data_IF_264856794906
#
_entry.id   IF_264856794906
#
_cell.length_a   1.000
_cell.length_b   1.000
_cell.length_c   1.000
_cell.angle_alpha   90.00
_cell.angle_beta   90.00
_cell.angle_gamma   90.00
#
_symmetry.space_group_name_H-M   'P 1'
#
loop_
_entity.id
_entity.type
_entity.pdbx_description
1 polymer ?
#
# COMPACT_ATOMS: atom_id res chain seq x y z
N UNK A 1 13.19 -12.82 6.31
CA UNK A 1 13.43 -12.78 4.85
C UNK A 1 12.21 -11.66 4.78
N UNK A 2 12.76 -10.30 5.04
CA UNK A 2 11.64 -9.16 4.81
C UNK A 2 11.98 -8.16 3.66
N UNK A 3 10.97 -7.70 2.77
CA UNK A 3 11.31 -6.56 2.28
C UNK A 3 12.54 -5.10 2.81
N UNK A 4 11.93 -4.91 4.49
CA UNK A 4 12.34 -4.31 4.87
C UNK A 4 14.13 -4.29 5.23
N UNK A 5 14.81 -5.68 5.45
CA UNK A 5 16.14 -6.41 5.32
C UNK A 5 16.81 -5.91 4.14
N UNK A 6 16.12 -6.17 2.70
CA UNK A 6 16.77 -6.13 1.71
C UNK A 6 17.15 -4.61 1.65
N UNK A 7 16.03 -3.29 1.94
CA UNK A 7 16.65 -2.09 2.05
C UNK A 7 17.39 -1.36 2.84
N UNK A 8 17.26 -2.36 3.93
CA UNK A 8 18.80 -1.93 5.20
C UNK A 8 19.99 -2.46 4.27
N UNK A 9 20.09 -3.46 4.07
CA UNK A 9 20.84 -3.95 3.26
C UNK A 9 21.62 -3.19 1.70
N UNK A 10 21.18 -2.46 1.86
CA UNK A 10 21.50 -1.43 0.47
C UNK A 10 22.67 -0.37 1.09
N UNK A 11 23.55 -0.78 -0.29
CA UNK A 11 25.06 0.17 0.07
C UNK A 11 25.02 1.45 0.27
N UNK A 12 23.70 2.00 -0.59
CA UNK A 12 23.55 4.09 0.09
C UNK A 12 22.71 3.93 1.08
N UNK A 13 22.11 3.04 1.79
CA UNK A 13 21.21 3.34 2.62
C UNK A 13 22.01 3.43 4.37
N UNK A 14 22.96 2.32 4.58
CA UNK A 14 23.99 2.54 5.50
C UNK A 14 22.67 2.61 6.98
N UNK A 15 23.73 3.31 7.46
CA UNK A 15 23.10 4.43 9.70
C UNK A 15 21.61 4.72 8.56
N UNK A 16 21.73 5.55 7.92
CA UNK A 16 20.53 6.55 7.13
C UNK A 16 19.15 5.56 6.90
N UNK A 17 18.90 4.01 7.22
CA UNK A 17 17.77 3.35 7.44
C UNK A 17 16.37 3.87 7.96
N UNK A 18 15.52 4.48 6.92
CA UNK A 18 14.10 4.65 7.67
C UNK A 18 13.05 3.55 8.17
N UNK A 19 13.25 3.76 8.99
CA UNK A 19 11.79 1.83 9.30
C UNK A 19 10.38 2.62 9.03
N UNK A 20 10.13 3.55 9.42
CA UNK A 20 9.06 3.70 8.51
C UNK A 20 8.79 3.64 7.34
N UNK A 21 9.47 4.09 6.47
CA UNK A 21 9.36 3.51 5.22
C UNK A 21 9.31 2.26 4.60
N UNK A 22 10.32 1.33 5.38
CA UNK A 22 10.34 0.02 5.15
C UNK A 22 9.24 -0.22 5.75
N UNK A 23 8.85 -0.12 6.98
CA UNK A 23 7.10 -0.52 7.15
C UNK A 23 6.60 -0.29 6.56
N UNK A 24 5.96 0.80 5.70
CA UNK A 24 5.36 1.27 4.74
C UNK A 24 5.08 0.49 3.23
N UNK A 25 6.47 0.31 2.73
CA UNK A 25 7.29 -0.20 1.73
C UNK A 25 6.36 -2.19 1.72
N UNK A 26 7.07 -2.88 3.07
CA UNK A 26 6.35 -4.09 3.73
C UNK A 26 5.09 -4.42 3.42
N UNK A 27 4.21 -3.61 4.41
CA UNK A 27 2.31 -3.79 4.02
C UNK A 27 2.05 -3.27 2.75
N UNK A 28 2.63 -1.98 1.91
CA UNK A 28 2.19 -1.66 0.48
C UNK A 28 2.56 -2.86 -0.29
N UNK A 29 3.60 -3.87 0.10
CA UNK A 29 3.79 -5.01 -1.02
C UNK A 29 2.87 -5.61 -0.69
N UNK A 30 2.60 -6.04 0.69
CA UNK A 30 1.45 -7.42 1.26
C UNK A 30 -0.11 -6.61 0.79
N UNK A 31 -0.28 -5.54 1.11
CA UNK A 31 -1.28 -4.69 0.17
C UNK A 31 -1.93 -5.14 -1.21
N UNK A 32 -0.83 -4.83 -1.79
CA UNK A 32 -0.80 -5.17 -3.14
C UNK A 32 -1.78 -6.67 -3.47
N UNK A 33 -1.05 -7.88 -2.92
CA UNK A 33 -2.07 -8.61 -3.09
C UNK A 33 -2.72 -9.32 -2.04
N UNK A 34 -3.43 -8.60 -1.16
CA UNK A 34 -4.25 -9.21 -0.24
C UNK A 34 -5.31 -8.22 -1.48
N UNK A 35 -5.54 -6.86 -1.73
CA UNK A 35 -6.23 -6.47 -2.31
C UNK A 35 -6.67 -6.95 -3.72
N UNK A 36 -5.37 -7.61 -4.39
CA UNK A 36 -6.17 -8.23 -5.87
C UNK A 36 -6.54 -9.42 -5.38
N UNK A 37 -6.11 -10.02 -4.08
CA UNK A 37 -7.27 -11.21 -4.14
C UNK A 37 -8.49 -11.14 -3.96
N UNK A 38 -9.46 -9.99 -3.00
CA UNK A 38 -10.14 -9.60 -2.54
C UNK A 38 -10.71 -9.22 -3.89
N UNK A 39 -10.74 -8.31 -4.69
CA UNK A 39 -10.93 -8.40 -6.19
C UNK A 39 -11.60 -9.81 -6.56
N UNK A 40 -10.95 -10.53 -6.60
CA UNK A 40 -11.08 -12.09 -6.90
C UNK A 40 -12.35 -12.76 -6.43
N UNK A 41 -11.79 -12.54 -5.19
CA UNK A 41 -12.88 -12.88 -3.72
C UNK A 41 -14.64 -13.00 -4.58
N UNK A 42 -14.31 -11.30 -4.52
CA UNK A 42 -15.43 -10.60 -5.14
C UNK A 42 -15.90 -10.78 -6.36
N UNK A 43 -15.37 -11.15 -6.84
CA UNK A 43 -15.41 -11.36 -8.70
C UNK A 43 -16.53 -13.11 -8.26
N UNK A 44 -16.40 -13.83 -7.89
CA UNK A 44 -16.80 -14.89 -7.46
C UNK A 44 -17.68 -14.80 -6.92
N UNK A 45 -18.76 -13.95 -6.18
CA UNK A 45 -19.86 -13.35 -5.21
C UNK A 45 -20.86 -13.40 -6.08
N UNK A 46 -21.90 -14.28 -6.37
CA UNK A 46 -23.46 -13.86 -7.08
C UNK A 46 -24.47 -13.43 -6.20
N UNK A 47 -24.39 -12.47 -5.02
CA UNK A 47 -25.56 -12.26 -4.21
C UNK A 47 -25.57 -11.12 -4.67
N UNK A 48 -25.14 -10.26 -5.06
CA UNK A 48 -25.11 -8.77 -5.67
C UNK A 48 -23.95 -8.20 -6.39
N UNK A 49 -24.45 -6.92 -6.88
CA UNK A 49 -23.15 -6.14 -7.71
C UNK A 49 -22.26 -6.17 -7.03
N UNK A 50 -20.64 -6.04 -7.09
CA UNK A 50 -19.68 -5.92 -6.30
C UNK A 50 -18.44 -5.38 -7.22
N UNK A 51 -18.93 -4.81 -8.61
CA UNK A 51 -18.20 -3.86 -9.55
C UNK A 51 -17.63 -3.09 -9.09
N UNK A 52 -18.34 -2.07 -8.20
CA UNK A 52 -17.31 -1.04 -7.76
C UNK A 52 -17.01 -1.44 -6.81
N UNK A 53 -16.39 -2.57 -5.46
CA UNK A 53 -15.35 -2.94 -4.75
C UNK A 53 -14.46 -3.39 -5.49
N UNK A 54 -14.61 -3.89 -6.38
CA UNK A 54 -13.58 -4.80 -7.47
C UNK A 54 -12.89 -3.83 -8.03
N UNK A 55 -13.61 -2.98 -8.55
CA UNK A 55 -12.36 -1.65 -8.99
C UNK A 55 -11.58 -1.51 -7.93
N UNK A 56 -12.13 -1.08 -6.74
CA UNK A 56 -11.57 -0.06 -5.93
C UNK A 56 -10.26 -0.85 -5.15
N UNK A 57 -10.91 -2.04 -5.29
CA UNK A 57 -10.13 -3.38 -4.78
C UNK A 57 -8.50 -3.31 -5.99
N UNK A 58 -8.69 -2.99 -6.87
CA UNK A 58 -7.40 -3.58 -7.93
C UNK A 58 -6.60 -1.65 -7.93
N UNK A 59 -7.65 -0.67 -8.29
CA UNK A 59 -6.99 0.57 -8.15
C UNK A 59 -6.12 0.84 -6.83
N UNK A 60 -6.69 0.21 -5.63
CA UNK A 60 -5.59 0.27 -4.72
C UNK A 60 -4.57 -1.12 -4.43
N UNK A 61 -4.92 -2.25 -5.05
CA UNK A 61 -4.08 -3.11 -5.18
C UNK A 61 -2.80 -2.34 -6.43
N UNK A 62 -2.60 -1.67 -7.52
CA UNK A 62 -1.96 -1.09 -8.28
C UNK A 62 -1.19 0.66 -7.60
N UNK A 63 -1.91 0.90 -7.18
CA UNK A 63 -1.54 1.89 -6.24
C UNK A 63 -0.42 1.93 -5.33
N UNK A 64 -0.59 0.58 -4.24
CA UNK A 64 0.37 0.18 -3.76
C UNK A 64 1.57 -0.84 -4.15
N UNK A 65 1.21 -1.14 -5.49
CA UNK A 65 2.17 -1.63 -6.45
C UNK A 65 3.27 -0.17 -6.98
N UNK A 66 2.65 0.55 -7.38
CA UNK A 66 3.10 1.74 -7.80
C UNK A 66 4.40 2.14 -6.36
N UNK A 67 3.71 2.30 -5.43
CA UNK A 67 4.29 2.72 -4.30
C UNK A 67 5.28 2.14 -3.63
N UNK A 68 4.94 0.44 -3.38
CA UNK A 68 6.29 -0.13 -2.62
C UNK A 68 7.77 -0.55 -3.34
N UNK A 69 6.91 -0.28 -5.14
CA UNK A 69 8.46 -0.57 -6.25
C UNK A 69 9.03 0.44 -6.23
N UNK A 70 8.41 1.54 -5.91
CA UNK A 70 9.08 3.16 -5.97
C UNK A 70 9.96 3.51 -4.74
N UNK A 71 8.89 3.03 -3.15
CA UNK A 71 10.02 3.15 -2.26
C UNK A 71 10.89 2.24 -1.49
N UNK A 72 10.95 1.03 -2.63
CA UNK A 72 12.10 0.19 -1.99
C UNK A 72 13.28 0.74 -3.04
N UNK A 73 12.91 1.82 -3.88
CA UNK A 73 14.76 2.35 -4.37
C UNK A 73 15.42 3.12 -3.85
N UNK A 74 16.63 2.80 -3.73
CA UNK A 74 17.31 3.73 -2.96
C UNK A 74 17.88 4.35 -3.67
N UNK A 75 19.00 4.18 -4.58
CA UNK A 75 19.71 4.66 -5.21
C UNK A 75 19.09 6.31 -5.84
N UNK A 76 19.72 7.33 -5.53
CA UNK A 76 19.43 8.44 -6.48
C UNK A 76 18.14 9.25 -5.86
N UNK A 77 17.64 8.85 -4.41
CA UNK A 77 17.13 9.78 -3.34
C UNK A 77 15.96 10.28 -3.93
N UNK A 78 14.95 9.59 -4.60
CA UNK A 78 13.59 10.47 -5.11
C UNK A 78 12.50 10.91 -4.24
N UNK A 79 12.86 11.15 -3.55
CA UNK A 79 11.94 11.61 -2.50
C UNK A 79 10.72 12.30 -3.07
N UNK A 80 10.35 13.26 -3.51
CA UNK A 80 8.95 13.96 -4.17
C UNK A 80 8.19 12.69 -4.58
N UNK A 81 9.15 12.13 -5.76
CA UNK A 81 8.10 10.88 -6.02
C UNK A 81 7.87 9.95 -5.34
N UNK A 82 8.29 9.27 -4.18
CA UNK A 82 7.78 8.09 -3.22
C UNK A 82 6.48 8.91 -2.45
N UNK A 83 7.44 10.03 -1.67
CA UNK A 83 6.02 11.05 -1.24
C UNK A 83 4.60 11.29 -2.29
N UNK A 84 4.84 11.14 -3.39
CA UNK A 84 3.38 11.87 -4.31
C UNK A 84 3.01 10.44 -4.01
N UNK A 85 3.61 9.12 -4.46
CA UNK A 85 2.96 7.88 -4.58
C UNK A 85 2.26 7.76 -3.32
N UNK A 86 3.01 7.76 -2.55
CA UNK A 86 2.29 7.64 -0.96
C UNK A 86 1.41 8.57 -0.94
N UNK A 87 0.93 9.55 -1.16
CA UNK A 87 -0.58 10.56 -1.32
C UNK A 87 -1.54 9.76 -2.25
N UNK A 88 -0.95 9.31 -3.40
CA UNK A 88 -1.94 8.62 -4.17
C UNK A 88 -2.54 7.16 -3.56
N UNK A 89 -1.72 6.49 -2.90
CA UNK A 89 -2.03 5.31 -2.26
C UNK A 89 -2.76 5.38 -1.26
N UNK A 90 -2.79 6.46 -0.25
CA UNK A 90 -3.50 6.51 0.64
C UNK A 90 -4.83 6.57 0.24
N UNK A 91 -4.82 7.91 -0.76
CA UNK A 91 -6.42 7.79 -1.43
C UNK A 91 -7.23 6.34 -2.27
N UNK A 92 -6.17 5.94 -2.60
CA UNK A 92 -6.44 4.56 -3.10
C UNK A 92 -7.63 3.76 -2.36
N UNK A 93 -6.18 3.34 -0.81
CA UNK A 93 -7.03 2.52 -0.06
C UNK A 93 -8.16 2.97 0.97
N UNK A 94 -8.27 4.36 1.05
CA UNK A 94 -9.46 4.94 1.54
C UNK A 94 -10.91 5.10 1.11
N UNK A 95 -10.63 4.92 -0.48
CA UNK A 95 -11.95 4.61 -1.27
C UNK A 95 -12.32 3.05 -1.37
N UNK A 96 -11.08 1.85 -1.18
CA UNK A 96 -11.12 1.10 -1.17
C UNK A 96 -12.08 0.25 -0.05
N UNK A 97 -11.48 0.70 1.16
CA UNK A 97 -12.35 0.62 2.41
C UNK A 97 -13.53 1.09 2.20
N UNK A 98 -14.07 2.14 1.76
CA UNK A 98 -14.97 2.97 1.80
C UNK A 98 -16.33 1.53 1.56
N UNK A 99 -15.84 0.81 0.13
CA UNK A 99 -16.44 -0.30 -0.64
C UNK A 99 -15.99 -1.33 0.41
N UNK A 100 -15.47 -1.67 0.37
CA UNK A 100 -14.95 -3.35 1.32
C UNK A 100 -16.11 -3.25 2.57
N UNK A 101 -16.01 -2.34 3.06
CA UNK A 101 -17.21 -1.95 4.47
C UNK A 101 -18.07 -2.60 4.18
N UNK A 102 -19.00 -1.91 2.84
CA UNK A 102 -20.16 -2.50 2.68
C UNK A 102 -20.42 -3.73 2.77
N UNK A 103 -20.06 -4.95 2.86
CA UNK A 103 -19.54 -5.96 2.84
C UNK A 103 -19.23 -6.85 4.17
N UNK A 104 -19.99 -8.12 5.00
CA UNK A 104 -19.64 -8.98 6.36
C UNK A 104 -18.58 -9.53 5.91
N UNK A 105 -18.23 -10.31 4.41
CA UNK A 105 -17.52 -11.21 4.18
C UNK A 105 -16.13 -11.08 4.84
N UNK A 106 -15.40 -12.07 5.21
CA UNK A 106 -14.50 -12.48 5.81
C UNK A 106 -13.25 -12.23 4.77
N UNK A 107 -12.97 -12.14 3.13
CA UNK A 107 -12.17 -11.33 2.43
C UNK A 107 -12.22 -10.10 3.20
N UNK A 108 -13.41 -9.61 2.36
CA UNK A 108 -13.67 -8.07 2.92
C UNK A 108 -13.08 -7.05 4.02
N UNK A 109 -13.41 -8.06 5.02
CA UNK A 109 -12.60 -7.59 6.65
C UNK A 109 -11.37 -7.35 6.64
N UNK A 110 -10.44 -8.30 6.08
CA UNK A 110 -9.00 -8.32 5.79
C UNK A 110 -9.02 -7.39 4.89
N UNK A 111 -9.13 -7.17 3.70
CA UNK A 111 -9.32 -6.03 2.78
C UNK A 111 -9.22 -4.86 3.49
N UNK A 112 -9.97 -4.24 4.68
CA UNK A 112 -10.69 -3.00 5.44
C UNK A 112 -9.26 -3.07 6.27
N UNK A 113 -8.93 -4.26 7.24
CA UNK A 113 -7.51 -4.46 7.88
C UNK A 113 -6.24 -3.79 7.45
N UNK A 114 -6.14 -4.89 6.18
CA UNK A 114 -5.00 -4.37 5.57
C UNK A 114 -4.77 -2.49 4.83
N UNK A 115 -5.87 -2.11 4.58
CA UNK A 115 -6.25 -0.89 3.78
C UNK A 115 -5.85 0.04 5.14
N UNK A 116 -6.03 -0.44 5.92
CA UNK A 116 -6.22 0.38 7.22
C UNK A 116 -4.14 0.95 7.79
N UNK A 117 -3.62 -0.66 7.59
CA UNK A 117 -2.46 -1.05 8.07
C UNK A 117 -1.48 -0.02 6.79
N UNK A 118 -2.03 -0.27 5.69
CA UNK A 118 -0.72 0.60 4.44
C UNK A 118 -1.33 2.09 4.58
N UNK A 119 -2.49 2.63 4.94
CA UNK A 119 -2.98 4.17 5.39
C UNK A 119 -1.84 4.61 6.33
N UNK A 120 -2.15 3.99 7.61
CA UNK A 120 -1.27 4.25 8.96
C UNK A 120 0.28 4.22 8.24
N UNK A 121 0.95 3.48 7.95
CA UNK A 121 2.38 3.35 7.49
C UNK A 121 3.10 4.53 6.40
N UNK A 122 1.87 4.49 5.53
CA UNK A 122 2.46 5.03 4.11
C UNK A 122 2.49 6.94 5.08
N UNK A 123 1.43 7.21 5.79
CA UNK A 123 1.29 8.64 6.30
C UNK A 123 2.43 8.28 7.29
N UNK A 124 2.82 7.96 8.30
CA UNK A 124 4.13 7.56 8.83
C UNK A 124 5.31 8.15 8.33
N UNK A 125 5.66 7.26 6.78
CA UNK A 125 6.85 7.11 6.02
C UNK A 125 7.09 8.63 5.99
N UNK A 126 5.69 9.31 4.83
CA UNK A 126 5.76 10.59 4.32
C UNK A 126 5.76 11.53 5.19
N UNK A 127 5.19 11.41 6.20
CA UNK A 127 5.25 12.71 7.22
C UNK A 127 7.11 12.66 7.92
N UNK A 128 7.73 11.95 7.40
CA UNK A 128 8.95 11.91 8.07
C UNK A 128 10.15 12.56 6.97
N UNK A 129 9.41 12.13 5.67
CA UNK A 129 10.17 12.85 4.74
C UNK A 129 10.15 14.42 4.25
N UNK A 130 11.53 15.17 4.42
CA UNK A 130 11.16 16.40 4.19
C UNK A 130 11.32 16.96 2.24
N UNK A 131 10.99 17.64 2.57
CA UNK A 131 10.43 18.20 1.06
C UNK A 131 11.13 19.39 1.28
N UNK A 132 12.42 19.33 0.76
CA UNK A 132 13.47 20.77 0.26
C UNK A 132 12.74 20.75 -0.47
N UNK A 133 12.65 22.14 -0.65
CA UNK A 133 11.49 22.90 -2.02
C UNK A 133 13.31 23.85 -2.22
#
# INVERSE_FOLDING_TARGET
>A
MSIKEMIQDHPHVGDDYNAELGEAVKHAMYGAAIMNSCADACLAQTDQDRSECIRRCLDASDACTAFYRIGSRRTGQNVIAIRAMGLATIVACEQCIEHCSMHDDRHCKRCVQMCNEVIRDVKAAIGRMKTEV
#
